data_IF_833651459528
#
_entry.id   IF_833651459528
#
_cell.length_a   1.000
_cell.length_b   1.000
_cell.length_c   1.000
_cell.angle_alpha   90.00
_cell.angle_beta   90.00
_cell.angle_gamma   90.00
#
_symmetry.space_group_name_H-M   'P 1'
#
loop_
_entity.id
_entity.type
_entity.pdbx_description
1 polymer ?
#
# COMPACT_ATOMS: atom_id res chain seq x y z
N UNK A 1 13.34 5.44 5.74
CA UNK A 1 12.22 3.95 5.36
C UNK A 1 12.67 2.58 5.86
N UNK A 2 13.71 2.36 5.74
CA UNK A 2 14.69 0.92 5.72
C UNK A 2 14.34 0.33 7.14
N UNK A 3 14.92 1.27 8.19
CA UNK A 3 15.24 1.12 9.15
C UNK A 3 13.37 0.24 10.33
N UNK A 4 12.57 1.61 9.89
CA UNK A 4 10.98 1.68 10.16
C UNK A 4 10.53 0.42 9.79
N UNK A 5 10.62 -0.06 8.54
CA UNK A 5 10.38 -1.44 7.79
C UNK A 5 10.75 -2.76 7.99
N UNK A 6 12.31 -2.78 8.88
CA UNK A 6 13.00 -3.45 9.36
C UNK A 6 13.99 -4.52 7.81
N UNK A 7 14.07 -3.82 6.98
CA UNK A 7 14.33 -3.98 5.65
C UNK A 7 15.99 -3.43 5.34
N UNK A 8 16.91 -3.77 4.54
CA UNK A 8 18.00 -3.46 4.28
C UNK A 8 17.93 -2.35 3.19
N UNK A 9 18.36 -1.48 2.72
CA UNK A 9 18.97 -0.10 1.96
C UNK A 9 19.24 -1.04 0.93
N UNK A 10 18.00 -0.39 -0.50
CA UNK A 10 18.14 -0.90 -1.66
C UNK A 10 17.16 -1.93 -1.64
N UNK A 11 16.49 -2.38 -0.80
CA UNK A 11 15.35 -3.73 -0.88
C UNK A 11 14.25 -2.66 -1.51
N UNK A 12 13.81 -3.43 -2.34
CA UNK A 12 12.53 -3.40 -2.79
C UNK A 12 11.15 -3.14 -2.67
N UNK A 13 9.78 -2.75 -2.17
CA UNK A 13 8.86 -2.64 -1.57
C UNK A 13 7.88 -2.20 -2.18
N UNK A 14 6.79 -2.97 -1.56
CA UNK A 14 5.31 -2.92 -2.43
C UNK A 14 4.78 -1.52 -2.05
N UNK A 15 4.26 -0.48 -2.88
CA UNK A 15 3.86 0.64 -2.63
C UNK A 15 2.24 0.57 -2.86
N UNK A 16 1.39 0.30 -1.62
CA UNK A 16 0.01 1.10 -2.03
C UNK A 16 -0.73 2.41 -1.42
N UNK A 17 -1.34 3.37 -2.77
CA UNK A 17 -2.10 4.50 -2.63
C UNK A 17 -2.89 3.43 -2.44
N UNK A 18 -3.86 4.80 -1.48
CA UNK A 18 -4.99 4.74 -1.45
C UNK A 18 -5.98 6.63 -1.15
N UNK A 19 -6.74 6.78 -1.82
CA UNK A 19 -7.70 8.08 -1.40
C UNK A 19 -8.99 7.13 -1.16
N UNK A 20 -9.71 7.21 0.56
CA UNK A 20 -10.65 7.39 0.80
C UNK A 20 -11.73 8.01 0.25
N UNK A 21 -12.64 8.07 -0.06
CA UNK A 21 -13.81 8.83 -0.20
C UNK A 21 -15.00 8.49 0.76
N UNK A 22 -15.71 9.66 1.43
CA UNK A 22 -17.18 9.36 1.91
C UNK A 22 -17.99 9.40 1.20
N UNK A 23 -19.31 9.33 1.94
CA UNK A 23 -20.71 9.06 0.96
C UNK A 23 -21.12 10.26 0.08
N UNK A 24 -20.44 11.52 0.23
CA UNK A 24 -20.64 12.49 -0.48
C UNK A 24 -19.52 12.29 -1.94
N UNK A 25 -19.01 12.07 -1.99
CA UNK A 25 -17.92 11.20 -2.87
C UNK A 25 -16.24 12.31 -2.87
N UNK A 26 -16.62 13.02 -1.48
CA UNK A 26 -15.53 13.96 -0.91
C UNK A 26 -14.33 12.92 -0.58
N UNK A 27 -13.41 13.80 -0.79
CA UNK A 27 -11.80 12.71 -0.41
C UNK A 27 -11.26 13.24 1.08
N UNK A 28 -11.55 12.20 1.97
CA UNK A 28 -11.78 12.16 3.08
C UNK A 28 -10.28 11.91 3.88
N UNK A 29 -9.24 10.85 3.21
CA UNK A 29 -8.21 10.64 3.52
C UNK A 29 -7.27 9.90 2.31
N UNK A 30 -6.10 10.67 2.60
CA UNK A 30 -5.23 10.24 1.59
C UNK A 30 -3.94 9.18 2.38
N UNK A 31 -4.01 7.66 1.94
CA UNK A 31 -2.53 6.55 2.82
C UNK A 31 -2.14 6.24 1.87
N UNK A 32 -0.46 5.88 2.07
CA UNK A 32 0.62 5.04 1.41
C UNK A 32 0.90 4.02 2.27
N UNK A 33 0.75 2.88 2.03
CA UNK A 33 1.59 1.56 2.74
C UNK A 33 2.65 0.91 2.07
N UNK A 34 3.32 1.03 3.03
CA UNK A 34 5.02 0.55 2.56
C UNK A 34 5.20 -0.86 2.77
N UNK A 35 4.92 -2.13 2.15
CA UNK A 35 4.95 -3.57 2.38
C UNK A 35 6.17 -4.08 1.92
N UNK A 36 7.10 -4.52 2.80
CA UNK A 36 8.40 -5.39 2.27
C UNK A 36 7.92 -6.87 1.39
N UNK A 37 9.09 -6.64 0.31
CA UNK A 37 8.80 -7.60 -0.51
C UNK A 37 8.77 -9.39 0.15
N UNK A 38 7.90 -9.81 -0.13
CA UNK A 38 8.01 -11.25 0.22
C UNK A 38 7.23 -11.65 1.27
N UNK A 39 6.62 -11.03 2.19
CA UNK A 39 5.53 -10.61 3.62
C UNK A 39 4.38 -10.68 2.91
N UNK A 40 3.86 -10.37 1.23
CA UNK A 40 2.51 -10.24 1.51
C UNK A 40 2.41 -10.66 -0.39
N UNK A 41 1.42 -11.18 -0.28
CA UNK A 41 0.39 -11.36 -1.65
C UNK A 41 -0.60 -10.82 -2.11
N UNK A 42 -1.13 -9.77 -3.18
CA UNK A 42 -2.07 -9.42 -3.42
C UNK A 42 -2.56 -9.79 -4.30
N UNK A 43 -3.86 -10.88 -4.24
CA UNK A 43 -4.53 -11.40 -5.16
C UNK A 43 -5.86 -10.37 -5.53
N UNK A 44 -5.86 -10.26 -6.97
CA UNK A 44 -7.27 -9.53 -7.19
C UNK A 44 -8.27 -10.49 -8.64
N UNK A 45 -9.04 -10.46 -7.70
CA UNK A 45 -10.10 -11.35 -7.56
C UNK A 45 -10.99 -10.12 -8.98
N UNK A 46 -11.17 -10.89 -10.15
CA UNK A 46 -11.78 -9.91 -11.48
C UNK A 46 -13.11 -10.84 -11.89
N UNK A 47 -14.50 -10.09 -11.38
CA UNK A 47 -15.65 -10.45 -12.25
C UNK A 47 -15.35 -10.01 -13.16
N UNK A 48 -16.21 -10.47 -14.55
CA UNK A 48 -16.70 -10.03 -15.72
C UNK A 48 -17.42 -9.67 -15.70
#
# INVERSE_FOLDING_TARGET
MSRKLRIDVGTSVLLLEQIHYDVQDRKVLYSKSYLPSGTFTFKLIRRR
#
